data_IF_207869817062
#
_entry.id   IF_207869817062
#
_cell.length_a   1.000
_cell.length_b   1.000
_cell.length_c   1.000
_cell.angle_alpha   90.00
_cell.angle_beta   90.00
_cell.angle_gamma   90.00
#
_symmetry.space_group_name_H-M   'P 1'
#
loop_
_entity.id
_entity.type
_entity.pdbx_description
1 polymer ?
#
# COMPACT_ATOMS: atom_id res chain seq x y z
N UNK A 1 -20.91 0.15 -11.19
CA UNK A 1 -19.83 -1.02 -11.68
C UNK A 1 -20.53 -1.25 -12.85
N UNK A 2 -19.60 -1.45 -14.05
CA UNK A 2 -19.85 -2.37 -15.01
C UNK A 2 -19.50 -3.56 -14.92
N UNK A 3 -20.09 -4.68 -15.25
CA UNK A 3 -19.85 -6.05 -15.01
C UNK A 3 -18.37 -6.26 -15.84
N UNK A 4 -18.09 -5.99 -17.07
CA UNK A 4 -16.77 -5.50 -17.69
C UNK A 4 -16.09 -5.38 -17.03
N UNK A 5 -15.86 -4.38 -15.89
CA UNK A 5 -15.23 -3.90 -14.46
C UNK A 5 -14.77 -4.90 -13.60
N UNK A 6 -16.29 -5.35 -13.12
CA UNK A 6 -15.67 -6.83 -12.28
C UNK A 6 -15.09 -8.08 -12.56
N UNK A 7 -14.85 -8.24 -14.19
CA UNK A 7 -14.62 -9.30 -15.09
C UNK A 7 -13.08 -9.64 -15.10
N UNK A 8 -12.27 -7.74 -15.22
CA UNK A 8 -11.27 -7.63 -15.37
C UNK A 8 -10.42 -7.66 -13.82
N UNK A 9 -11.41 -6.64 -12.86
CA UNK A 9 -10.52 -7.43 -11.80
C UNK A 9 -10.05 -9.05 -11.24
N UNK A 10 -11.32 -9.62 -11.21
CA UNK A 10 -11.25 -11.34 -10.93
C UNK A 10 -10.20 -11.64 -11.80
N UNK A 11 -10.43 -11.21 -13.21
CA UNK A 11 -9.25 -11.95 -14.41
C UNK A 11 -7.80 -11.50 -13.88
N UNK A 12 -7.88 -10.31 -13.42
CA UNK A 12 -6.19 -10.08 -12.65
C UNK A 12 -5.91 -11.00 -11.31
N UNK A 13 -6.76 -10.74 -10.74
CA UNK A 13 -6.34 -11.71 -9.25
C UNK A 13 -6.65 -13.25 -9.89
N UNK A 14 -7.21 -13.62 -10.27
CA UNK A 14 -7.10 -14.87 -10.70
C UNK A 14 -5.23 -15.38 -11.30
N UNK A 15 -5.30 -14.68 -12.51
CA UNK A 15 -3.81 -14.25 -13.06
C UNK A 15 -3.11 -14.25 -11.94
N UNK A 16 -2.83 -13.45 -10.73
CA UNK A 16 -2.08 -13.50 -9.78
C UNK A 16 -1.37 -14.69 -9.11
N UNK A 17 -2.70 -15.09 -8.90
CA UNK A 17 -2.78 -16.43 -8.16
C UNK A 17 -2.37 -17.79 -8.63
N UNK A 18 -2.61 -17.93 -10.25
CA UNK A 18 -1.32 -18.86 -11.29
C UNK A 18 -0.10 -18.93 -11.61
N UNK A 19 0.10 -17.27 -11.10
CA UNK A 19 1.34 -17.11 -11.13
C UNK A 19 2.90 -18.09 -10.79
N UNK A 20 3.41 -18.89 -10.91
CA UNK A 20 4.42 -19.98 -9.95
C UNK A 20 5.47 -18.91 -9.82
N UNK A 21 5.66 -18.39 -8.75
CA UNK A 21 6.57 -17.52 -8.39
C UNK A 21 7.94 -18.68 -8.28
N UNK A 22 8.77 -18.67 -9.14
CA UNK A 22 10.21 -19.60 -8.82
C UNK A 22 11.06 -18.51 -8.29
N UNK A 23 11.55 -19.47 -7.51
CA UNK A 23 12.55 -19.03 -6.43
C UNK A 23 12.81 -17.46 -5.98
N UNK A 24 11.47 -17.40 -4.73
CA UNK A 24 11.25 -16.26 -4.46
C UNK A 24 10.92 -16.59 -2.90
N UNK A 25 11.18 -17.50 -2.50
CA UNK A 25 11.07 -18.37 -1.18
C UNK A 25 11.30 -17.77 -0.21
N UNK A 26 12.98 -16.93 -0.15
CA UNK A 26 13.50 -16.09 0.72
C UNK A 26 13.22 -14.94 1.03
N UNK A 27 12.41 -14.23 0.10
CA UNK A 27 12.14 -12.84 0.01
C UNK A 27 10.48 -13.18 0.55
N UNK A 28 9.77 -14.04 0.10
CA UNK A 28 8.23 -13.97 0.95
C UNK A 28 8.16 -14.34 2.59
N UNK A 29 9.06 -15.33 2.88
CA UNK A 29 9.91 -15.60 4.20
C UNK A 29 9.87 -14.33 4.88
N UNK A 30 10.58 -13.42 4.44
CA UNK A 30 11.41 -12.10 5.14
C UNK A 30 9.88 -11.31 5.43
N UNK A 31 9.43 -10.94 4.41
CA UNK A 31 7.93 -10.47 4.52
C UNK A 31 7.24 -10.77 5.64
N UNK A 32 7.04 -12.27 5.64
CA UNK A 32 6.56 -12.50 6.24
C UNK A 32 6.60 -12.82 7.76
N UNK A 33 7.99 -12.27 8.11
CA UNK A 33 8.60 -12.41 9.29
C UNK A 33 8.47 -11.04 9.61
N UNK A 34 8.58 -10.01 8.75
CA UNK A 34 8.64 -8.65 8.84
C UNK A 34 7.26 -8.25 9.54
N UNK A 35 6.13 -9.28 8.84
CA UNK A 35 4.59 -9.24 8.92
C UNK A 35 4.38 -9.54 10.63
N UNK A 36 5.02 -10.65 11.19
CA UNK A 36 5.08 -11.01 12.37
C UNK A 36 5.36 -10.17 13.36
N UNK A 37 7.09 -9.20 13.26
CA UNK A 37 7.29 -8.44 14.38
C UNK A 37 6.43 -7.13 14.22
N UNK A 38 5.98 -6.83 13.19
CA UNK A 38 4.50 -5.30 12.91
C UNK A 38 3.64 -5.27 14.21
N UNK A 39 3.91 -6.92 14.25
CA UNK A 39 2.59 -7.09 15.71
C UNK A 39 2.72 -6.68 17.30
N UNK A 40 4.31 -6.29 17.15
CA UNK A 40 4.55 -5.74 18.14
C UNK A 40 5.24 -3.82 17.87
N UNK A 41 5.49 -4.19 17.11
CA UNK A 41 6.22 -2.91 16.81
C UNK A 41 6.00 -2.66 15.71
N UNK A 42 5.75 -1.01 14.97
CA UNK A 42 5.55 -0.82 13.61
C UNK A 42 6.89 -1.25 12.79
N UNK A 43 6.73 -1.60 11.82
CA UNK A 43 7.79 -1.91 11.05
C UNK A 43 7.61 -1.05 9.43
N UNK A 44 8.72 -0.24 9.07
CA UNK A 44 8.85 0.24 7.63
C UNK A 44 9.80 -0.78 7.06
N UNK A 45 9.74 -1.01 5.70
CA UNK A 45 10.08 -1.73 5.16
C UNK A 45 10.56 -1.12 3.15
N UNK A 46 11.29 -1.16 2.48
CA UNK A 46 11.24 -0.71 0.98
C UNK A 46 11.90 -2.02 0.45
N UNK A 47 11.40 -2.52 -0.58
CA UNK A 47 11.45 -3.00 -1.53
C UNK A 47 12.20 -2.51 -3.00
N UNK A 48 13.46 -2.67 -2.75
CA UNK A 48 14.06 -2.54 -4.20
C UNK A 48 14.71 -3.35 -5.12
N UNK A 49 14.61 -2.80 -6.10
CA UNK A 49 15.44 -3.70 -7.27
C UNK A 49 14.91 -2.60 -9.11
N UNK A 50 15.35 -3.10 -9.73
CA UNK A 50 15.34 -3.15 -11.27
C UNK A 50 13.80 -3.37 -11.48
N UNK A 51 13.42 -2.59 -12.60
CA UNK A 51 11.55 -2.26 -12.85
C UNK A 51 12.03 -3.84 -13.83
N UNK A 52 10.68 -4.29 -13.32
CA UNK A 52 9.80 -5.33 -13.78
C UNK A 52 10.30 -6.73 -13.72
N UNK A 53 11.27 -7.01 -12.39
CA UNK A 53 11.48 -7.87 -11.23
C UNK A 53 10.45 -8.74 -11.07
N UNK A 54 9.30 -7.89 -10.98
CA UNK A 54 8.31 -8.62 -10.27
C UNK A 54 8.45 -8.30 -8.63
N UNK A 55 8.59 -7.17 -8.41
CA UNK A 55 8.82 -6.57 -6.95
C UNK A 55 7.16 -6.21 -6.60
N UNK A 56 6.32 -5.73 -6.97
CA UNK A 56 4.78 -5.64 -6.82
C UNK A 56 3.94 -7.29 -6.84
N UNK A 57 4.12 -7.65 -7.34
CA UNK A 57 3.76 -9.43 -7.43
C UNK A 57 4.53 -9.58 -6.32
N UNK A 58 5.52 -9.61 -6.19
CA UNK A 58 6.15 -10.14 -4.77
C UNK A 58 5.51 -9.37 -3.31
N UNK A 59 5.10 -8.85 -3.38
CA UNK A 59 4.23 -8.00 -2.24
C UNK A 59 3.13 -8.37 -2.32
N UNK A 60 2.09 -8.57 -3.04
CA UNK A 60 0.78 -9.01 -3.07
C UNK A 60 0.70 -10.23 -3.15
N UNK A 61 1.41 -11.02 -3.27
CA UNK A 61 1.70 -12.64 -3.10
C UNK A 61 2.22 -13.07 -1.67
N UNK A 62 3.17 -11.99 -1.06
CA UNK A 62 3.41 -12.58 0.80
C UNK A 62 2.15 -12.08 1.77
N UNK A 63 1.38 -10.73 0.74
CA UNK A 63 0.42 -10.20 1.84
C UNK A 63 -1.22 -10.89 0.87
N UNK A 64 -1.21 -12.22 0.50
CA UNK A 64 -2.65 -12.18 -0.41
C UNK A 64 -3.72 -12.89 0.73
N UNK A 65 -3.25 -12.99 1.61
CA UNK A 65 -4.01 -13.93 2.73
C UNK A 65 -4.42 -12.62 3.88
N UNK A 66 -4.08 -11.42 3.73
CA UNK A 66 -4.52 -10.68 4.69
C UNK A 66 -5.23 -9.47 4.33
N UNK A 67 -5.26 -8.62 5.09
CA UNK A 67 -6.15 -6.84 4.42
C UNK A 67 -4.86 -6.07 4.78
N UNK A 68 -4.85 -5.54 3.67
CA UNK A 68 -3.95 -4.60 3.14
C UNK A 68 -4.03 -3.20 2.41
N UNK A 69 -4.16 -2.41 2.57
CA UNK A 69 -3.87 -0.95 1.63
C UNK A 69 -2.87 -0.98 0.68
N UNK A 70 -3.43 -0.63 -0.55
CA UNK A 70 -2.68 -0.76 -1.78
C UNK A 70 -2.78 0.48 -2.77
N UNK A 71 -1.81 1.37 -2.41
CA UNK A 71 -1.70 2.72 -2.71
C UNK A 71 -0.58 2.58 -3.84
N UNK A 72 -1.02 3.09 -5.21
CA UNK A 72 -0.04 3.11 -6.63
C UNK A 72 0.10 4.61 -6.86
N UNK A 73 1.17 5.07 -6.59
CA UNK A 73 1.39 6.55 -6.77
C UNK A 73 1.74 6.77 -8.55
N UNK A 74 0.12 7.44 -9.07
CA UNK A 74 0.26 7.49 -10.63
C UNK A 74 0.40 8.63 -10.93
N UNK A 75 0.88 9.50 -12.03
CA UNK A 75 1.28 10.53 -12.43
C UNK A 75 -0.46 11.23 -12.29
N UNK A 76 -0.66 11.69 -11.03
CA UNK A 76 -2.24 12.41 -11.39
C UNK A 76 -1.22 13.56 -10.40
N UNK A 77 -2.31 14.36 -9.94
CA UNK A 77 -2.34 15.60 -8.83
C UNK A 77 -2.31 14.78 -7.83
N UNK A 78 -1.84 15.33 -6.05
CA UNK A 78 -2.02 14.97 -5.44
C UNK A 78 -3.38 14.59 -4.38
N UNK A 79 -4.19 15.79 -4.82
CA UNK A 79 -5.43 15.84 -4.96
C UNK A 79 -6.27 14.59 -5.26
N UNK A 80 -6.12 13.75 -6.74
CA UNK A 80 -6.63 13.12 -7.16
C UNK A 80 -5.93 11.97 -6.62
N UNK A 81 -4.64 11.72 -6.67
CA UNK A 81 -4.10 10.18 -5.51
C UNK A 81 -4.80 10.50 -4.20
N UNK A 82 -5.14 11.43 -3.33
CA UNK A 82 -5.62 11.14 -2.37
C UNK A 82 -7.09 11.00 -2.12
N UNK A 83 -7.97 11.22 -3.56
CA UNK A 83 -8.96 10.30 -3.81
C UNK A 83 -9.52 9.09 -4.11
N UNK A 84 -8.45 8.77 -4.32
CA UNK A 84 -8.06 7.11 -4.73
C UNK A 84 -7.56 6.24 -3.92
N UNK A 85 -6.59 7.02 -2.83
CA UNK A 85 -6.54 6.23 -2.09
C UNK A 85 -7.67 6.17 -0.94
N UNK A 86 -8.39 7.31 -0.71
CA UNK A 86 -9.24 7.56 0.31
C UNK A 86 -10.48 6.34 0.03
N UNK A 87 -10.74 5.93 -1.25
CA UNK A 87 -11.59 5.23 -1.58
C UNK A 87 -10.90 3.74 -1.42
N UNK A 88 -10.14 3.35 -1.39
CA UNK A 88 -9.33 2.11 -1.36
C UNK A 88 -9.33 2.20 0.50
N UNK A 89 -9.17 3.28 1.37
CA UNK A 89 -9.24 3.04 2.76
C UNK A 89 -10.81 2.45 3.07
N UNK A 90 -11.81 3.08 2.47
CA UNK A 90 -13.09 2.90 2.92
C UNK A 90 -13.44 1.58 2.35
N UNK A 91 -13.51 0.57 1.21
CA UNK A 91 -13.48 -0.58 0.83
C UNK A 91 -12.95 -1.14 1.85
N UNK A 92 -11.38 -0.87 2.53
CA UNK A 92 -10.72 -2.27 2.67
C UNK A 92 -11.01 -2.06 4.41
N UNK A 93 -11.16 -0.72 4.63
CA UNK A 93 -11.27 -0.60 6.38
C UNK A 93 -12.37 0.08 7.30
N UNK A 94 -13.03 0.63 6.39
CA UNK A 94 -14.66 0.86 6.39
C UNK A 94 -14.46 2.16 7.66
N UNK A 95 -13.22 3.21 7.84
CA UNK A 95 -13.56 4.07 8.71
C UNK A 95 -13.94 5.06 9.20
N UNK A 96 -14.44 5.15 10.50
CA UNK A 96 -14.78 6.84 10.70
C UNK A 96 -14.74 7.66 9.38
N UNK A 97 -15.93 8.56 9.19
CA UNK A 97 -15.73 9.42 7.95
C UNK A 97 -14.79 10.53 7.76
N UNK A 98 -13.58 10.40 7.11
CA UNK A 98 -12.79 11.47 7.01
C UNK A 98 -13.26 12.46 6.17
N UNK A 99 -13.11 14.05 6.39
CA UNK A 99 -13.84 15.03 5.27
C UNK A 99 -12.77 14.93 4.19
N UNK A 100 -12.58 16.01 3.50
CA UNK A 100 -12.28 15.93 1.48
C UNK A 100 -10.74 15.88 2.51
N UNK A 101 -9.94 14.96 2.22
CA UNK A 101 -8.97 15.18 2.36
C UNK A 101 -7.52 14.93 0.76
N UNK A 102 -6.87 16.55 0.65
CA UNK A 102 -6.30 16.67 -0.34
C UNK A 102 -4.57 16.98 -0.18
N UNK A 103 -4.22 16.55 1.03
CA UNK A 103 -2.85 16.03 0.83
C UNK A 103 -2.30 14.83 1.37
N UNK A 104 -1.42 14.29 0.84
CA UNK A 104 -1.20 12.37 1.30
C UNK A 104 -0.61 12.53 2.79
N UNK A 105 -0.29 13.98 3.32
CA UNK A 105 0.66 13.68 4.50
C UNK A 105 -0.22 13.56 5.45
N UNK A 106 -1.79 14.20 5.46
CA UNK A 106 -2.79 13.94 5.91
C UNK A 106 -3.27 12.55 6.26
N UNK A 107 -3.15 12.27 4.96
CA UNK A 107 -4.34 10.85 4.91
C UNK A 107 -3.23 9.93 4.98
N UNK A 108 -1.41 9.89 5.32
CA UNK A 108 -0.94 9.23 6.00
C UNK A 108 -0.72 9.11 7.31
N UNK A 109 -1.04 10.18 8.34
CA UNK A 109 -1.47 10.54 9.79
C UNK A 109 -2.92 9.98 10.12
N UNK A 110 -3.47 10.18 9.45
CA UNK A 110 -4.85 9.43 9.59
C UNK A 110 -4.81 7.84 9.82
N UNK A 111 -3.77 7.06 8.54
CA UNK A 111 -3.81 5.73 8.40
C UNK A 111 -2.69 5.45 9.79
N UNK A 112 -1.95 6.18 10.55
CA UNK A 112 -0.75 5.87 11.27
C UNK A 112 -1.86 6.15 12.38
N UNK A 113 -2.62 6.64 12.97
CA UNK A 113 -3.72 7.23 13.79
C UNK A 113 -4.60 5.62 13.88
N UNK A 114 -5.26 5.27 12.67
CA UNK A 114 -6.28 3.87 12.85
C UNK A 114 -4.83 2.67 13.19
N UNK A 115 -4.22 2.58 13.18
CA UNK A 115 -2.92 1.68 13.37
C UNK A 115 -2.66 1.20 14.53
N UNK A 116 -3.19 2.26 15.80
CA UNK A 116 -3.40 2.40 17.02
C UNK A 116 -4.02 1.01 17.29
N UNK A 117 -5.49 1.11 16.81
CA UNK A 117 -6.42 0.57 17.05
C UNK A 117 -6.77 -0.92 16.35
N UNK A 118 -5.90 -1.03 15.06
CA UNK A 118 -5.97 -2.55 14.22
C UNK A 118 -4.69 -2.32 13.41
N UNK A 119 -4.50 -3.72 13.09
CA UNK A 119 -2.51 -4.41 12.12
C UNK A 119 -3.38 -3.35 10.65
N UNK A 120 -2.38 -2.42 10.27
CA UNK A 120 -2.60 -2.14 9.07
C UNK A 120 -1.01 -2.58 8.64
N UNK A 121 -1.54 -3.06 7.40
CA UNK A 121 -0.17 -3.16 6.39
C UNK A 121 -0.46 -1.96 5.38
N UNK A 122 0.45 -1.48 4.65
CA UNK A 122 0.12 -0.28 4.01
C UNK A 122 1.43 -0.57 2.74
N UNK A 123 1.03 -0.62 1.82
CA UNK A 123 2.03 -0.98 0.44
C UNK A 123 1.93 -0.14 -0.40
N UNK A 124 2.67 0.76 -0.65
CA UNK A 124 2.69 2.32 -1.57
C UNK A 124 4.09 1.85 -2.89
N UNK A 125 3.40 1.46 -4.20
CA UNK A 125 3.77 1.24 -5.19
C UNK A 125 4.41 2.54 -6.09
N UNK A 126 5.16 2.40 -6.92
CA UNK A 126 5.56 3.75 -7.51
C UNK A 126 6.04 4.63 -6.77
N UNK A 127 6.15 4.53 -5.26
CA UNK A 127 6.40 5.32 -4.43
C UNK A 127 7.46 6.68 -4.70
N UNK A 128 8.19 6.24 -5.69
CA UNK A 128 9.48 7.42 -6.35
C UNK A 128 8.23 8.63 -6.87
N UNK A 129 7.74 9.03 -7.73
CA UNK A 129 6.38 9.42 -8.11
C UNK A 129 6.58 10.61 -7.47
N UNK A 130 6.07 9.96 -5.97
CA UNK A 130 6.11 11.83 -5.36
C UNK A 130 6.93 12.52 -5.14
N UNK A 131 8.12 12.12 -6.02
CA UNK A 131 8.80 13.12 -6.58
C UNK A 131 8.87 14.08 -7.02
N UNK A 132 7.86 14.14 -7.90
CA UNK A 132 7.08 14.87 -9.04
C UNK A 132 6.07 15.13 -8.69
N UNK A 133 5.34 14.31 -7.80
CA UNK A 133 3.87 14.94 -7.49
C UNK A 133 3.69 16.12 -6.41
N UNK A 134 4.58 15.55 -5.27
CA UNK A 134 4.90 16.82 -3.99
C UNK A 134 6.14 16.32 -3.72
N UNK A 135 7.05 16.44 -3.35
CA UNK A 135 8.62 15.88 -2.83
C UNK A 135 8.33 16.25 -1.07
N UNK A 136 7.81 16.90 -0.65
CA UNK A 136 7.35 17.09 0.60
C UNK A 136 6.80 15.92 1.42
N UNK A 137 6.65 15.20 0.87
CA UNK A 137 5.62 13.63 1.30
C UNK A 137 6.97 13.04 1.86
N UNK A 138 7.87 12.54 1.48
CA UNK A 138 9.13 12.28 2.26
C UNK A 138 9.89 12.82 3.39
N UNK A 139 9.86 13.83 3.39
CA UNK A 139 10.00 15.20 4.85
C UNK A 139 8.80 14.28 5.66
N UNK A 140 7.60 14.78 5.36
CA UNK A 140 6.17 14.68 6.09
C UNK A 140 5.91 12.92 6.17
N UNK A 141 6.18 12.03 6.03
CA UNK A 141 6.10 10.79 6.22
C UNK A 141 7.16 10.15 7.25
N UNK A 142 8.53 10.59 7.07
CA UNK A 142 9.52 10.67 8.31
C UNK A 142 8.93 11.68 9.45
N UNK A 143 8.97 12.66 9.35
CA UNK A 143 8.86 12.80 10.57
C UNK A 143 6.86 12.12 11.89
N UNK A 144 6.22 11.99 10.40
CA UNK A 144 5.05 11.73 11.18
C UNK A 144 5.42 9.99 11.73
N UNK A 145 6.28 9.37 10.79
CA UNK A 145 6.63 7.98 11.50
C UNK A 145 7.91 8.16 12.88
N UNK A 146 8.74 9.12 12.98
CA UNK A 146 9.55 9.10 14.30
C UNK A 146 8.78 9.94 15.26
N UNK A 147 7.14 10.51 15.26
CA UNK A 147 6.75 10.57 16.03
C UNK A 147 5.16 9.85 16.80
N UNK A 148 4.82 8.63 15.67
CA UNK A 148 4.11 7.53 15.78
C UNK A 148 4.42 6.88 16.88
#
# INVERSE_FOLDING_TARGET
>A
MSVSEMFVSEMYISYICSMKFYNREKEIKKLLEIKEQSKKNAQFSVVTGRRRIGKTQLLLKSYENTKFLYFFVAKKSEVILCQDFLQELKEKLNPPILGEVNSFSVLFEYIVQLSYEQNITLIIDEFQEFFTVNPSVYSDMQRIWEFA
#
